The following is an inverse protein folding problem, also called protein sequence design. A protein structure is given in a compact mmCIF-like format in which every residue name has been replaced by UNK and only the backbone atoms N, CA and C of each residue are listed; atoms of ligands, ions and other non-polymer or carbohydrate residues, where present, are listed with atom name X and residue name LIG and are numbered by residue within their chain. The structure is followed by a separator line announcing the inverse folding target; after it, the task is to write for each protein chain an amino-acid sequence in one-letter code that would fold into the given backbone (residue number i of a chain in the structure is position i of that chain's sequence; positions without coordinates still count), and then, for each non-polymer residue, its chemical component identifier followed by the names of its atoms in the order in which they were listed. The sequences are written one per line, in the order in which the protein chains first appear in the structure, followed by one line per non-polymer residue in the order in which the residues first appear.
data_IF_561189851124
#
_entry.id   IF_561189851124
#
_cell.length_a   1.000
_cell.length_b   1.000
_cell.length_c   1.000
_cell.angle_alpha   90.00
_cell.angle_beta   90.00
_cell.angle_gamma   90.00
#
_symmetry.space_group_name_H-M   'P 1'
#
loop_
_entity.id
_entity.type
_entity.pdbx_description
1 polymer ?
#
# COMPACT_ATOMS: atom_id res chain seq x y z
N UNK A 1 11.60 -23.27 -9.60
CA UNK A 1 11.56 -21.67 -9.17
C UNK A 1 12.28 -20.66 -9.98
N UNK A 2 11.59 -19.61 -10.03
CA UNK A 2 11.70 -18.30 -11.11
C UNK A 2 11.75 -17.10 -10.58
N UNK A 3 12.78 -16.11 -10.80
CA UNK A 3 12.98 -15.17 -10.28
C UNK A 3 11.72 -14.13 -11.21
N UNK A 4 10.65 -13.77 -10.56
CA UNK A 4 9.93 -13.27 -11.41
C UNK A 4 9.71 -11.73 -11.61
N UNK A 5 10.01 -10.94 -10.51
CA UNK A 5 10.36 -9.58 -10.67
C UNK A 5 11.23 -8.78 -9.60
N UNK A 6 11.30 -7.88 -9.19
CA UNK A 6 11.33 -6.83 -8.34
C UNK A 6 11.58 -5.65 -8.50
N UNK A 7 10.93 -4.73 -7.58
CA UNK A 7 10.70 -2.91 -7.42
C UNK A 7 11.56 -2.69 -6.42
N UNK A 8 12.36 -1.37 -6.39
CA UNK A 8 12.98 -0.85 -5.48
C UNK A 8 12.20 0.93 -5.83
N UNK A 9 12.32 1.25 -3.86
CA UNK A 9 12.06 2.56 -4.07
C UNK A 9 13.33 3.39 -2.96
N UNK A 10 14.06 4.65 -3.48
CA UNK A 10 14.48 5.40 -3.02
C UNK A 10 14.25 6.94 -2.88
N UNK A 11 13.46 7.59 -1.55
CA UNK A 11 12.82 8.58 -1.25
C UNK A 11 14.35 9.08 -0.42
N UNK A 12 14.56 10.79 -1.07
CA UNK A 12 14.92 12.05 -0.51
C UNK A 12 14.26 12.45 0.83
N UNK A 13 15.11 13.58 1.38
CA UNK A 13 14.36 13.98 2.87
C UNK A 13 13.01 14.45 2.35
N UNK A 14 11.75 14.79 3.31
CA UNK A 14 10.84 15.35 3.04
C UNK A 14 10.14 13.89 2.21
N UNK A 15 9.95 12.96 1.93
CA UNK A 15 9.58 12.00 1.92
C UNK A 15 9.56 10.89 2.78
N UNK A 16 8.35 9.77 3.03
CA UNK A 16 8.56 8.37 3.56
C UNK A 16 7.47 7.21 2.68
N UNK A 17 8.45 6.11 3.32
CA UNK A 17 8.11 4.83 2.64
C UNK A 17 7.31 4.06 3.60
N UNK A 18 5.77 3.91 3.55
CA UNK A 18 5.08 3.19 4.80
C UNK A 18 5.22 1.89 3.75
N UNK A 19 5.10 0.84 4.52
CA UNK A 19 4.92 -0.90 3.83
C UNK A 19 4.43 -1.72 4.82
N UNK A 20 3.78 -2.84 3.89
CA UNK A 20 3.05 -3.63 4.59
C UNK A 20 3.12 -5.15 3.77
N UNK A 21 2.89 -5.99 4.74
CA UNK A 21 3.16 -7.73 4.07
C UNK A 21 2.19 -8.21 4.34
N UNK A 22 1.47 -9.01 3.58
CA UNK A 22 -0.07 -10.09 3.97
C UNK A 22 0.15 -11.18 3.90
N UNK A 23 -0.37 -12.21 5.25
CA UNK A 23 0.49 -13.48 5.09
C UNK A 23 1.88 -13.55 5.29
N UNK A 24 1.96 -12.97 6.86
CA UNK A 24 3.10 -12.85 6.70
C UNK A 24 3.77 -14.50 7.26
N UNK A 25 5.33 -15.25 6.74
CA UNK A 25 5.84 -16.04 7.29
C UNK A 25 6.64 -15.59 8.60
N UNK A 26 6.90 -16.72 9.85
CA UNK A 26 7.84 -16.08 10.67
C UNK A 26 9.08 -16.66 10.54
N UNK A 27 10.19 -16.14 10.12
CA UNK A 27 11.45 -16.75 9.94
C UNK A 27 12.62 -16.29 11.21
N UNK A 28 12.51 -16.66 11.79
CA UNK A 28 13.19 -16.17 12.76
C UNK A 28 15.14 -15.62 12.89
N UNK A 29 14.94 -16.52 11.74
CA UNK A 29 16.86 -16.24 11.26
C UNK A 29 17.30 -14.86 10.20
N UNK A 30 15.98 -14.68 9.62
CA UNK A 30 15.98 -13.54 8.42
C UNK A 30 15.65 -12.07 9.25
N UNK A 31 16.84 -11.75 9.79
CA UNK A 31 16.49 -9.85 9.94
C UNK A 31 16.32 -9.13 9.00
N UNK A 32 15.47 -8.28 9.49
CA UNK A 32 14.77 -7.38 8.45
C UNK A 32 14.54 -7.53 7.28
N UNK A 33 13.80 -9.14 7.31
CA UNK A 33 12.89 -9.40 5.89
C UNK A 33 11.76 -10.01 6.61
N UNK A 34 10.56 -9.58 5.63
CA UNK A 34 9.30 -9.61 5.76
C UNK A 34 8.79 -10.48 4.37
N UNK A 35 8.47 -11.58 4.58
CA UNK A 35 8.19 -12.50 3.65
C UNK A 35 6.29 -12.77 3.75
N UNK A 36 5.60 -12.71 2.72
CA UNK A 36 4.28 -13.29 2.77
C UNK A 36 3.84 -13.22 1.12
N UNK A 37 2.25 -13.63 1.60
CA UNK A 37 1.76 -13.69 -0.57
C UNK A 37 1.57 -12.01 -0.86
N UNK A 38 1.15 -11.08 0.17
CA UNK A 38 1.15 -9.57 -0.51
C UNK A 38 2.30 -8.54 -0.16
N UNK A 39 2.85 -7.94 -0.52
CA UNK A 39 3.62 -7.01 0.00
C UNK A 39 2.92 -5.38 -0.52
N UNK A 40 3.15 -4.20 -0.23
CA UNK A 40 2.96 -3.10 -0.59
C UNK A 40 4.14 -1.96 0.04
N UNK A 41 4.24 -1.30 -0.59
CA UNK A 41 5.00 -0.20 -0.69
C UNK A 41 4.09 1.25 -0.82
N UNK A 42 4.12 2.44 0.13
CA UNK A 42 3.42 3.58 -0.54
C UNK A 42 4.73 4.28 -0.03
N UNK A 43 4.78 5.54 -1.17
CA UNK A 43 5.39 5.99 -0.80
C UNK A 43 4.56 7.95 -0.53
N UNK A 44 5.31 8.18 0.37
CA UNK A 44 4.24 9.39 0.31
C UNK A 44 5.33 10.50 0.83
N UNK A 45 4.78 11.76 0.39
CA UNK A 45 5.74 13.81 0.92
C UNK A 45 5.24 13.91 2.52
N UNK A 46 5.71 14.38 2.95
CA UNK A 46 5.59 15.04 4.22
C UNK A 46 6.48 15.47 5.20
N UNK A 47 6.17 16.39 6.00
CA UNK A 47 7.16 16.94 6.81
C UNK A 47 7.16 16.43 7.88
N UNK A 48 6.47 15.43 8.51
CA UNK A 48 6.47 14.76 10.07
C UNK A 48 7.68 13.76 9.95
N UNK A 49 8.28 13.85 11.34
CA UNK A 49 8.85 12.77 11.65
C UNK A 49 8.54 11.30 11.80
N UNK A 50 9.61 10.29 10.98
CA UNK A 50 9.50 8.93 10.38
C UNK A 50 8.77 8.53 11.64
N UNK A 51 9.27 8.91 12.97
CA UNK A 51 8.69 7.79 14.37
C UNK A 51 7.73 7.87 14.54
N UNK A 52 6.28 9.31 13.85
CA UNK A 52 5.25 9.23 14.02
C UNK A 52 4.29 8.62 13.38
N UNK A 53 4.64 8.19 12.18
CA UNK A 53 4.13 7.28 10.67
C UNK A 53 4.71 6.03 10.76
N UNK A 54 4.57 5.06 11.29
CA UNK A 54 5.21 4.00 11.48
C UNK A 54 3.95 3.23 11.28
N UNK A 55 2.98 3.67 12.06
CA UNK A 55 1.33 3.16 12.19
C UNK A 55 0.66 3.68 10.97
N UNK A 56 0.66 4.72 10.96
CA UNK A 56 0.10 5.57 8.86
C UNK A 56 0.36 4.43 7.86
N UNK A 57 1.56 4.04 7.74
CA UNK A 57 2.40 3.78 6.64
C UNK A 57 1.97 1.83 6.28
N UNK A 58 2.11 1.65 7.85
CA UNK A 58 1.59 0.20 7.75
C UNK A 58 0.24 0.41 7.73
N UNK A 59 -1.04 1.11 8.12
CA UNK A 59 -2.18 1.09 7.47
C UNK A 59 -2.60 1.80 6.08
N UNK A 60 -1.88 2.29 5.09
CA UNK A 60 -1.55 2.73 3.94
C UNK A 60 -1.58 1.61 3.03
N UNK A 61 -0.49 0.75 3.68
CA UNK A 61 0.16 -0.55 3.14
C UNK A 61 -0.84 -1.63 2.90
N UNK A 62 -1.68 -1.91 4.52
CA UNK A 62 -2.92 -2.62 4.46
C UNK A 62 -4.12 -2.33 3.68
N UNK A 63 -4.28 -0.73 3.53
CA UNK A 63 -5.50 0.12 2.63
C UNK A 63 -5.13 -0.87 1.06
N UNK A 64 -3.53 -1.02 0.69
CA UNK A 64 -3.29 -0.96 -0.62
C UNK A 64 -3.50 -2.42 -1.08
N UNK A 65 -3.33 -3.49 -0.06
CA UNK A 65 -2.97 -4.11 -0.23
C UNK A 65 -4.77 -4.95 -0.60
N UNK A 66 -5.45 -4.37 0.61
CA UNK A 66 -7.25 -5.15 0.81
C UNK A 66 -7.95 -4.60 -0.94
N UNK A 67 -7.89 -3.27 -1.00
CA UNK A 67 -8.46 -2.57 -1.66
C UNK A 67 -7.88 -2.49 -3.00
N UNK A 68 -6.66 -2.61 -3.47
CA UNK A 68 -6.01 -2.83 -4.59
C UNK A 68 -6.28 -1.78 -5.75
N UNK A 69 -6.10 -0.47 -5.18
CA UNK A 69 -6.17 0.45 -6.35
C UNK A 69 -4.95 0.13 -7.29
N UNK A 70 -5.86 1.23 -8.54
CA UNK A 70 -4.85 1.21 -10.28
C UNK A 70 -4.27 2.52 -10.25
N UNK A 71 -4.73 3.49 -9.80
CA UNK A 71 -3.73 4.72 -9.55
C UNK A 71 -4.37 5.80 -8.12
N UNK A 72 -3.44 6.40 -8.47
CA UNK A 72 -3.17 7.43 -6.94
C UNK A 72 -4.68 7.96 -6.93
N UNK A 73 -4.75 8.91 -7.66
CA UNK A 73 -5.97 9.74 -7.88
C UNK A 73 -5.83 11.09 -7.21
N UNK A 74 -6.60 12.62 -7.17
CA UNK A 74 -6.40 13.09 -6.55
C UNK A 74 -7.30 13.44 -5.66
N UNK A 75 -6.72 14.21 -4.38
CA UNK A 75 -7.79 14.85 -3.51
C UNK A 75 -9.41 15.38 -3.92
N UNK A 76 -9.15 16.16 -5.26
CA UNK A 76 -10.18 16.59 -5.95
C UNK A 76 -11.59 15.77 -6.27
N UNK A 77 -11.33 14.43 -6.38
CA UNK A 77 -11.70 13.36 -6.76
C UNK A 77 -13.05 13.18 -5.89
N UNK A 78 -13.99 13.02 -6.61
CA UNK A 78 -15.46 12.67 -5.68
C UNK A 78 -15.42 10.97 -5.12
N UNK A 79 -16.34 10.99 -4.34
CA UNK A 79 -16.07 9.35 -3.48
C UNK A 79 -16.33 8.34 -4.18
N UNK A 80 -15.45 7.35 -4.65
CA UNK A 80 -16.10 6.45 -5.71
C UNK A 80 -16.85 5.25 -4.94
N UNK A 81 -17.36 4.94 -4.21
CA UNK A 81 -17.62 3.71 -3.55
C UNK A 81 -16.81 2.36 -3.64
N UNK A 82 -17.41 1.14 -3.10
CA UNK A 82 -16.52 -0.12 -3.46
C UNK A 82 -15.96 -0.64 -4.72
N UNK A 83 -16.60 0.21 -6.15
CA UNK A 83 -15.80 -0.17 -7.36
C UNK A 83 -14.81 1.13 -7.48
N UNK A 84 -14.27 2.20 -7.25
CA UNK A 84 -13.27 3.05 -6.93
C UNK A 84 -12.04 2.20 -7.01
N UNK A 85 -11.52 2.93 -7.98
CA UNK A 85 -9.76 2.14 -8.30
C UNK A 85 -8.83 3.23 -8.23
N UNK A 86 -8.93 4.62 -8.24
CA UNK A 86 -8.21 5.93 -7.80
C UNK A 86 -8.13 5.52 -6.01
N UNK A 87 -6.92 5.43 -5.50
CA UNK A 87 -6.67 5.37 -3.97
C UNK A 87 -7.27 6.20 -3.43
N UNK A 88 -6.63 7.61 -3.76
CA UNK A 88 -7.37 8.68 -2.74
C UNK A 88 -9.08 8.36 -2.41
N UNK A 89 -9.73 8.23 -3.50
CA UNK A 89 -11.03 8.18 -3.57
C UNK A 89 -11.99 7.26 -3.36
N UNK A 90 -11.32 5.87 -2.99
CA UNK A 90 -11.63 5.02 -2.57
C UNK A 90 -12.17 4.31 -1.18
N UNK A 91 -13.38 4.17 -0.74
CA UNK A 91 -13.52 4.37 1.12
C UNK A 91 -12.64 3.31 1.92
N UNK A 92 -12.13 4.23 2.50
CA UNK A 92 -10.82 3.47 3.60
C UNK A 92 -11.18 2.13 4.52
N UNK A 93 -10.21 1.35 3.79
CA UNK A 93 -10.77 0.17 4.42
C UNK A 93 -10.63 -0.29 5.94
N UNK A 94 -10.48 0.57 6.74
CA UNK A 94 -10.66 0.33 8.74
C UNK A 94 -12.14 1.36 8.85
N UNK A 95 -12.48 2.22 8.05
CA UNK A 95 -13.42 2.51 8.12
C UNK A 95 -13.90 3.38 6.63
N UNK A 96 -14.99 2.63 5.94
CA UNK A 96 -15.56 2.88 4.95
C UNK A 96 -15.89 3.78 5.13
N UNK A 97 -16.72 4.85 5.76
CA UNK A 97 -17.36 6.40 6.05
C UNK A 97 -17.03 7.19 5.17
N UNK A 98 -15.59 6.94 5.11
CA UNK A 98 -14.62 7.97 4.61
C UNK A 98 -13.90 7.61 3.41
N UNK A 99 -13.35 8.15 2.27
CA UNK A 99 -11.74 7.86 1.66
C UNK A 99 -10.82 7.80 1.92
N UNK A 100 -9.84 7.53 1.59
CA UNK A 100 -8.61 7.31 2.03
C UNK A 100 -7.83 8.55 1.81
N UNK A 101 -8.48 9.47 0.97
CA UNK A 101 -7.60 10.78 1.33
C UNK A 101 -8.17 11.38 2.22
N UNK A 102 -9.11 11.18 2.56
CA UNK A 102 -10.14 12.31 4.28
C UNK A 102 -9.48 11.48 5.43
N UNK A 103 -9.13 10.05 5.21
CA UNK A 103 -7.97 9.57 6.43
C UNK A 103 -6.84 10.57 6.33
N UNK A 104 -6.09 10.59 5.25
CA UNK A 104 -4.65 10.64 5.37
C UNK A 104 -4.19 12.56 5.30
N UNK A 105 -5.14 13.30 4.72
CA UNK A 105 -4.98 14.92 4.95
C UNK A 105 -4.69 15.34 6.20
N UNK A 106 -5.59 14.97 7.16
CA UNK A 106 -5.25 15.61 8.70
C UNK A 106 -4.14 15.00 9.01
N UNK A 107 -3.04 13.82 8.67
CA UNK A 107 -2.38 13.62 9.00
C UNK A 107 -0.60 14.15 8.67
N UNK A 108 -0.94 15.45 7.70
CA UNK A 108 -0.21 15.96 7.28
C UNK A 108 0.95 14.95 6.40
N UNK A 109 0.23 14.00 5.29
CA UNK A 109 1.04 13.16 4.53
C UNK A 109 -0.05 13.14 3.32
N UNK A 110 0.91 13.33 1.96
CA UNK A 110 0.34 13.39 0.48
C UNK A 110 1.00 12.14 0.27
N UNK A 111 0.10 11.38 -0.53
CA UNK A 111 0.34 9.88 -1.15
C UNK A 111 1.02 9.96 -2.58
N UNK A 112 1.87 10.17 -2.89
CA UNK A 112 2.48 10.29 -4.29
C UNK A 112 2.55 9.42 -5.09
N UNK A 113 2.81 7.77 -4.64
CA UNK A 113 2.50 6.79 -5.72
C UNK A 113 2.68 5.29 -4.19
N UNK A 114 2.51 4.15 -5.34
CA UNK A 114 2.09 2.78 -4.15
C UNK A 114 2.69 1.74 -5.92
N UNK A 115 3.33 0.51 -4.92
CA UNK A 115 3.56 -0.74 -5.54
C UNK A 115 2.53 -1.77 -4.88
N UNK A 116 1.90 -2.55 -5.66
CA UNK A 116 1.38 -3.94 -5.13
C UNK A 116 1.92 -5.02 -5.59
N UNK A 117 2.33 -5.67 -5.01
CA UNK A 117 3.00 -7.25 -5.15
C UNK A 117 1.63 -8.52 -4.71
N UNK A 118 1.71 -9.34 -5.58
CA UNK A 118 0.69 -10.49 -5.21
C UNK A 118 1.56 -11.28 -5.61
N UNK A 119 1.75 -11.98 -5.27
CA UNK A 119 2.52 -13.32 -5.21
C UNK A 119 1.39 -14.56 -5.93
N UNK A 120 2.08 -14.74 -7.09
CA UNK A 120 1.55 -15.86 -8.35
C UNK A 120 0.34 -14.49 -9.55
N UNK A 121 0.28 -13.42 -9.25
CA UNK A 121 -0.42 -12.74 -10.29
C UNK A 121 -0.16 -12.58 -11.57
N UNK A 122 -1.03 -12.97 -12.33
CA UNK A 122 -0.41 -12.79 -13.77
C UNK A 122 -0.13 -14.24 -14.09
N UNK A 123 -0.41 -15.26 -13.63
CA UNK A 123 -0.23 -16.53 -13.81
C UNK A 123 -2.04 -16.68 -14.20
N UNK A 124 -2.21 -17.04 -15.25
CA UNK A 124 -3.21 -18.19 -15.73
C UNK A 124 -3.77 -19.08 -15.04
N UNK A 125 -5.20 -18.93 -13.81
CA UNK A 125 -5.43 -19.89 -12.88
C UNK A 125 -5.05 -21.48 -13.90
N UNK A 126 -4.37 -21.82 -13.93
CA UNK A 126 -4.33 -23.69 -14.56
C UNK A 126 -4.97 -24.05 -14.01
N UNK A 127 -6.79 -24.50 -14.57
CA UNK A 127 -7.95 -25.06 -14.55
C UNK A 127 -7.38 -26.63 -13.96
N UNK A 128 -7.73 -26.88 -12.87
CA UNK A 128 -7.38 -28.28 -12.79
C UNK A 128 -9.20 -29.09 -12.99
N UNK A 129 -8.94 -29.58 -14.27
CA UNK A 129 -10.03 -30.45 -14.48
C UNK A 129 -10.10 -31.87 -13.34
#
# INVERSE_FOLDING_TARGET
MTLKRAAWVKVPAGFYVGSYVHGAMHSPSLHNLELGKYGALVVCETSERKASLEDLGRRLGQHVVGMAPLSVGSLDDEPGGEAETKMLSQPYLLDPSITLGQYVQPQGVSVVDFVRFECGEGEEAAETE
#
